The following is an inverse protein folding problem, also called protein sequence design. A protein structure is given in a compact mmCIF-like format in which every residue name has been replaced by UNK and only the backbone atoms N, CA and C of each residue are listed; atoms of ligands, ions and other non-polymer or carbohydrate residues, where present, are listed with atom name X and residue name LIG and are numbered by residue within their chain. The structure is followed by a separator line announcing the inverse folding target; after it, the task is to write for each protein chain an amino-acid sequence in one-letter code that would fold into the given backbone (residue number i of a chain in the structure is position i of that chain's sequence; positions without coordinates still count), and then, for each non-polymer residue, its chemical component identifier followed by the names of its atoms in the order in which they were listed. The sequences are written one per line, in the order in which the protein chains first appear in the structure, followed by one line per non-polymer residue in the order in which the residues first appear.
data_IF_084091643197
#
_entry.id   IF_084091643197
#
_cell.length_a   1.000
_cell.length_b   1.000
_cell.length_c   1.000
_cell.angle_alpha   90.00
_cell.angle_beta   90.00
_cell.angle_gamma   90.00
#
_symmetry.space_group_name_H-M   'P 1'
#
loop_
_entity.id
_entity.type
_entity.pdbx_description
1 polymer ?
#
# COMPACT_ATOMS: atom_id res chain seq x y z
N UNK A 1 0.92 -11.83 -23.44
CA UNK A 1 -0.04 -11.11 -22.04
C UNK A 1 0.36 -12.40 -21.20
N UNK A 2 0.67 -12.18 -19.83
CA UNK A 2 0.52 -13.31 -18.54
C UNK A 2 -0.51 -12.81 -17.54
N UNK A 3 -1.69 -13.99 -17.23
CA UNK A 3 -2.70 -14.00 -16.52
C UNK A 3 -1.64 -14.69 -14.81
N UNK A 4 -1.84 -13.43 -14.23
CA UNK A 4 -1.21 -13.51 -12.90
C UNK A 4 -2.19 -12.92 -11.78
N UNK A 5 -2.19 -13.83 -10.42
CA UNK A 5 -2.56 -13.57 -9.52
C UNK A 5 -1.44 -12.96 -8.40
N UNK A 6 -1.91 -11.98 -8.01
CA UNK A 6 -1.70 -10.54 -6.93
C UNK A 6 -2.01 -11.13 -5.43
N UNK A 7 -1.30 -11.52 -4.18
CA UNK A 7 -1.68 -11.87 -3.58
C UNK A 7 -1.15 -10.59 -2.15
N UNK A 8 -2.01 -10.42 -1.28
CA UNK A 8 -1.60 -9.34 -0.45
C UNK A 8 -2.18 -9.23 0.94
N UNK A 9 -1.00 -8.75 2.16
CA UNK A 9 -1.55 -9.25 3.62
C UNK A 9 -1.64 -7.48 3.71
N UNK A 10 -2.52 -6.68 4.43
CA UNK A 10 -1.82 -5.51 4.87
C UNK A 10 -1.28 -5.57 6.58
N UNK A 11 -0.72 -4.33 7.02
CA UNK A 11 -1.06 -4.19 8.15
C UNK A 11 -1.77 -3.93 9.40
N UNK A 12 -3.13 -4.37 8.92
CA UNK A 12 -4.66 -3.82 9.48
C UNK A 12 -4.75 -5.55 10.15
N UNK A 13 -4.16 -6.12 9.38
CA UNK A 13 -4.63 -7.80 9.34
C UNK A 13 -5.88 -8.03 9.39
N UNK A 14 -6.64 -7.77 8.76
CA UNK A 14 -7.75 -7.87 8.36
C UNK A 14 -8.52 -8.69 7.49
N UNK A 15 -7.65 -9.16 6.51
CA UNK A 15 -7.70 -10.40 5.69
C UNK A 15 -6.18 -10.55 4.56
N UNK A 16 -6.95 -11.23 3.57
CA UNK A 16 -5.93 -11.34 2.48
C UNK A 16 -6.77 -10.83 1.48
N UNK A 17 -6.03 -9.61 0.64
CA UNK A 17 -6.66 -9.48 -0.70
C UNK A 17 -5.83 -10.04 -1.77
N UNK A 18 -6.56 -10.94 -2.64
CA UNK A 18 -5.95 -11.53 -3.74
C UNK A 18 -6.75 -10.95 -5.05
N UNK A 19 -6.31 -10.74 -6.18
CA UNK A 19 -6.82 -10.07 -7.30
C UNK A 19 -5.94 -10.83 -8.91
N UNK A 20 -6.37 -11.14 -9.24
CA UNK A 20 -6.02 -11.43 -10.98
C UNK A 20 -5.84 -9.94 -12.17
N UNK A 21 -4.49 -10.08 -12.51
CA UNK A 21 -4.92 -9.46 -13.81
C UNK A 21 -3.96 -9.83 -15.20
N UNK A 22 -4.10 -9.31 -16.13
CA UNK A 22 -3.72 -10.09 -17.28
C UNK A 22 -3.05 -9.09 -17.99
N UNK A 23 -1.53 -9.18 -17.69
CA UNK A 23 -0.40 -7.93 -17.99
C UNK A 23 0.77 -8.46 -18.59
N UNK A 24 1.46 -7.37 -19.44
CA UNK A 24 2.83 -7.48 -20.07
C UNK A 24 4.20 -6.95 -19.49
N UNK A 25 3.86 -6.89 -18.03
CA UNK A 25 4.50 -6.30 -17.05
C UNK A 25 5.14 -4.73 -17.49
N UNK A 26 4.71 -4.41 -18.75
CA UNK A 26 4.76 -2.90 -18.48
C UNK A 26 4.00 -1.58 -18.99
N UNK A 27 2.81 -1.70 -19.99
CA UNK A 27 1.98 -0.79 -19.74
C UNK A 27 0.44 -1.39 -19.79
N UNK A 28 0.39 -2.64 -20.21
CA UNK A 28 -0.96 -2.93 -20.27
C UNK A 28 -1.24 -4.10 -19.33
N UNK A 29 -2.56 -3.33 -18.35
CA UNK A 29 -2.81 -4.37 -17.63
C UNK A 29 -4.56 -4.17 -17.49
N UNK A 30 -4.78 -5.45 -17.71
CA UNK A 30 -6.33 -5.64 -17.45
C UNK A 30 -6.99 -6.46 -16.47
N UNK A 31 -7.65 -6.21 -15.22
CA UNK A 31 -8.43 -6.52 -14.26
C UNK A 31 -9.25 -7.67 -14.72
N UNK A 32 -8.67 -8.34 -13.52
CA UNK A 32 -9.71 -10.13 -13.98
C UNK A 32 -10.75 -10.69 -13.30
N UNK A 33 -10.31 -9.93 -11.97
CA UNK A 33 -11.27 -9.66 -11.28
C UNK A 33 -10.55 -9.85 -9.49
N UNK A 34 -11.18 -9.83 -8.43
CA UNK A 34 -10.62 -9.29 -7.34
C UNK A 34 -11.21 -9.89 -6.27
N UNK A 35 -11.00 -10.33 -4.67
CA UNK A 35 -11.60 -10.71 -3.38
C UNK A 35 -10.83 -10.05 -2.33
N UNK A 36 -11.79 -9.89 -1.17
CA UNK A 36 -10.80 -9.72 -0.15
C UNK A 36 -11.48 -11.31 1.15
N UNK A 37 -10.40 -11.77 1.66
CA UNK A 37 -10.70 -13.17 2.33
C UNK A 37 -10.44 -12.57 3.61
N UNK A 38 -10.98 -12.63 4.91
CA UNK A 38 -11.24 -11.75 6.12
C UNK A 38 -10.17 -12.99 7.02
N UNK A 39 -9.22 -12.96 7.55
CA UNK A 39 -8.38 -13.89 8.44
C UNK A 39 -9.50 -14.25 9.90
N UNK A 40 -9.23 -15.38 9.88
CA UNK A 40 -9.77 -16.38 10.92
C UNK A 40 -9.85 -15.66 12.33
N UNK A 41 -10.12 -14.82 13.56
CA UNK A 41 -9.80 -14.28 14.83
C UNK A 41 -8.50 -15.46 15.39
N UNK A 42 -8.50 -16.40 14.85
CA UNK A 42 -7.13 -17.13 15.61
C UNK A 42 -5.99 -17.16 15.23
N UNK A 43 -5.79 -16.83 13.47
CA UNK A 43 -5.05 -17.02 12.67
C UNK A 43 -4.26 -15.05 12.82
N UNK A 44 -5.15 -14.26 12.91
CA UNK A 44 -4.94 -13.14 12.89
C UNK A 44 -4.41 -12.96 14.20
N UNK A 45 -4.85 -13.45 15.33
CA UNK A 45 -4.44 -13.16 16.50
C UNK A 45 -2.66 -13.70 16.40
N UNK A 46 -2.57 -15.26 16.07
CA UNK A 46 -0.74 -15.54 15.63
C UNK A 46 -0.09 -14.39 15.08
N UNK A 47 -0.91 -13.93 13.97
CA UNK A 47 0.10 -12.54 13.15
C UNK A 47 0.76 -12.30 14.19
N UNK A 48 0.12 -11.06 14.76
CA UNK A 48 -0.30 -10.07 15.70
C UNK A 48 1.15 -10.29 16.51
N UNK A 49 0.99 -11.36 17.07
CA UNK A 49 1.86 -12.01 18.08
C UNK A 49 3.72 -12.45 17.58
N UNK A 50 3.65 -12.53 16.39
CA UNK A 50 5.20 -12.45 15.47
C UNK A 50 5.62 -11.10 15.05
N UNK A 51 4.46 -9.94 15.22
CA UNK A 51 4.97 -8.48 14.93
C UNK A 51 6.45 -8.69 15.61
N UNK A 52 7.09 -7.87 14.66
CA UNK A 52 8.65 -7.44 15.07
C UNK A 52 9.60 -8.70 14.96
N UNK A 53 9.21 -9.67 14.52
CA UNK A 53 10.23 -10.98 13.74
C UNK A 53 10.15 -12.01 15.05
N UNK A 54 9.44 -11.92 16.23
CA UNK A 54 9.76 -12.69 17.16
C UNK A 54 8.69 -13.53 17.29
N UNK A 55 8.76 -14.96 18.18
CA UNK A 55 7.44 -15.96 18.67
C UNK A 55 7.64 -17.29 17.34
N UNK A 56 6.59 -17.58 17.55
CA UNK A 56 6.57 -18.86 16.43
C UNK A 56 6.43 -18.74 15.13
N UNK A 57 7.12 -17.90 14.40
CA UNK A 57 7.32 -17.25 12.98
C UNK A 57 7.23 -18.42 12.17
N UNK A 58 7.90 -19.86 11.92
CA UNK A 58 8.04 -20.41 11.20
C UNK A 58 6.07 -21.65 11.36
N UNK A 59 5.82 -21.19 12.46
CA UNK A 59 4.32 -22.30 12.25
C UNK A 59 2.98 -21.13 11.69
N UNK A 60 3.75 -19.87 11.80
CA UNK A 60 2.52 -18.67 11.85
C UNK A 60 2.69 -18.60 10.41
N UNK A 61 3.96 -18.80 9.72
CA UNK A 61 4.45 -18.16 8.13
C UNK A 61 3.47 -19.49 7.40
N UNK A 62 3.70 -20.81 7.69
CA UNK A 62 2.89 -21.83 6.92
C UNK A 62 1.19 -21.78 7.06
N UNK A 63 0.42 -21.83 8.47
CA UNK A 63 -0.99 -21.37 8.42
C UNK A 63 -1.54 -19.65 7.62
N UNK A 64 -0.45 -18.78 7.29
CA UNK A 64 -0.48 -17.72 6.45
C UNK A 64 -0.76 -17.68 5.08
N UNK A 65 0.26 -18.82 4.87
CA UNK A 65 0.64 -19.59 3.38
C UNK A 65 -0.36 -20.28 3.12
N UNK A 66 -0.86 -21.13 3.86
CA UNK A 66 -2.16 -22.32 3.43
C UNK A 66 -3.33 -21.18 3.44
N UNK A 67 -3.25 -20.28 3.80
CA UNK A 67 -4.81 -18.81 3.93
C UNK A 67 -4.82 -18.48 2.99
N UNK A 68 -3.64 -18.73 2.33
CA UNK A 68 -3.30 -17.41 0.77
C UNK A 68 -3.51 -18.28 -0.05
N UNK A 69 -3.25 -19.90 -0.47
CA UNK A 69 -3.54 -20.70 -1.25
C UNK A 69 -4.80 -20.78 -1.32
N UNK A 70 -5.70 -20.75 0.00
CA UNK A 70 -7.04 -20.69 0.02
C UNK A 70 -7.86 -19.42 -0.84
N UNK A 71 -7.13 -18.82 -0.79
CA UNK A 71 -7.39 -17.47 -1.26
C UNK A 71 -7.10 -17.10 -2.54
N UNK A 72 -6.15 -18.12 -3.29
CA UNK A 72 -6.25 -18.36 -4.99
C UNK A 72 -7.35 -18.97 -5.60
N UNK A 73 -7.37 -19.93 -5.00
CA UNK A 73 -8.29 -21.34 -5.20
C UNK A 73 -9.56 -20.78 -5.15
N UNK A 74 -10.20 -19.70 -4.33
CA UNK A 74 -11.38 -19.24 -4.46
C UNK A 74 -11.60 -17.83 -5.49
N UNK A 75 -10.46 -17.24 -5.42
CA UNK A 75 -10.24 -16.36 -6.53
C UNK A 75 -10.61 -17.06 -8.14
N UNK A 76 -10.02 -17.71 -8.16
CA UNK A 76 -9.88 -19.08 -9.52
C UNK A 76 -11.24 -19.14 -9.72
N UNK A 77 -12.03 -20.05 -8.96
CA UNK A 77 -13.60 -20.54 -8.77
C UNK A 77 -14.27 -19.39 -9.35
N UNK A 78 -13.98 -18.45 -8.28
CA UNK A 78 -15.42 -17.25 -8.18
C UNK A 78 -15.40 -16.38 -9.26
N UNK A 79 -14.13 -16.30 -10.20
CA UNK A 79 -14.04 -15.52 -11.75
C UNK A 79 -13.89 -16.84 -13.10
N UNK A 80 -14.12 -17.91 -12.77
CA UNK A 80 -13.26 -18.86 -14.08
C UNK A 80 -12.50 -18.88 -14.25
N UNK A 81 -11.05 -18.29 -13.76
CA UNK A 81 -10.30 -17.91 -14.27
C UNK A 81 -9.51 -18.92 -14.81
N UNK A 82 -8.97 -19.08 -16.30
CA UNK A 82 -8.26 -20.26 -17.04
C UNK A 82 -6.95 -20.05 -17.01
N UNK A 83 -5.77 -20.62 -17.16
CA UNK A 83 -4.43 -20.61 -17.92
C UNK A 83 -3.82 -19.40 -16.62
N UNK A 84 -4.19 -19.36 -15.48
CA UNK A 84 -3.31 -18.16 -14.21
C UNK A 84 -1.95 -19.32 -14.12
N UNK A 85 -0.88 -18.74 -14.33
CA UNK A 85 0.57 -18.98 -14.98
C UNK A 85 1.22 -18.81 -13.29
N UNK A 86 1.21 -17.56 -12.74
CA UNK A 86 2.08 -16.90 -11.96
C UNK A 86 1.62 -16.12 -10.67
N UNK A 87 2.28 -16.52 -9.64
CA UNK A 87 1.51 -15.71 -7.99
C UNK A 87 2.52 -14.78 -7.72
N UNK A 88 2.01 -13.79 -7.52
CA UNK A 88 2.92 -12.38 -7.09
C UNK A 88 2.61 -12.83 -4.94
N UNK A 89 3.56 -13.16 -4.68
CA UNK A 89 3.09 -13.14 -3.03
C UNK A 89 3.69 -12.25 -2.21
N UNK A 90 3.08 -10.67 -1.32
CA UNK A 90 3.96 -10.33 -1.05
C UNK A 90 3.82 -11.01 0.63
N UNK A 91 3.08 -11.75 0.91
CA UNK A 91 3.06 -12.35 2.49
C UNK A 91 2.76 -11.28 3.18
N UNK A 92 3.00 -10.89 4.76
CA UNK A 92 2.70 -10.24 5.77
C UNK A 92 4.17 -9.23 6.34
N UNK A 93 4.00 -8.49 6.44
CA UNK A 93 4.98 -7.73 6.64
C UNK A 93 4.93 -7.67 8.36
N UNK A 94 6.53 -8.40 8.89
CA UNK A 94 6.25 -8.91 10.67
C UNK A 94 7.67 -7.28 10.50
N UNK A 95 8.18 -6.98 9.97
CA UNK A 95 9.90 -6.59 10.26
C UNK A 95 9.93 -5.50 9.03
N UNK A 96 9.91 -3.98 9.64
CA UNK A 96 10.40 -3.33 7.96
C UNK A 96 11.33 -2.01 8.44
N UNK A 97 12.46 -2.07 8.47
CA UNK A 97 13.91 -1.64 8.83
C UNK A 97 14.65 -0.99 7.92
N UNK A 98 14.48 -0.19 7.41
CA UNK A 98 15.53 0.00 6.14
C UNK A 98 16.66 0.12 6.38
N UNK A 99 16.60 1.40 7.27
CA UNK A 99 17.93 1.98 7.64
C UNK A 99 18.49 0.86 8.85
N UNK A 100 18.34 0.01 8.69
CA UNK A 100 19.14 -1.43 9.64
C UNK A 100 19.72 -2.60 8.43
N UNK A 101 18.91 -2.09 7.04
CA UNK A 101 19.18 -3.11 6.06
C UNK A 101 18.16 -4.05 6.17
N UNK A 102 17.11 -3.94 7.08
CA UNK A 102 16.51 -4.83 7.19
C UNK A 102 14.78 -4.64 6.81
N UNK A 103 14.25 -6.13 6.31
CA UNK A 103 13.01 -5.98 5.73
C UNK A 103 12.46 -7.78 5.92
N UNK A 104 11.06 -8.15 6.39
CA UNK A 104 10.69 -9.00 6.63
C UNK A 104 9.81 -9.19 6.42
N UNK A 105 9.01 -9.95 5.26
CA UNK A 105 7.20 -10.63 5.16
C UNK A 105 7.74 -11.88 5.33
N UNK A 106 6.61 -12.59 6.18
CA UNK A 106 6.28 -13.98 6.30
C UNK A 106 5.48 -14.47 4.75
N UNK A 107 6.12 -15.58 4.62
CA UNK A 107 5.07 -16.62 3.50
C UNK A 107 6.11 -17.35 2.85
N UNK A 108 5.87 -18.51 3.02
CA UNK A 108 6.80 -19.35 2.00
C UNK A 108 6.07 -19.25 0.92
N UNK A 109 6.97 -19.08 -0.26
CA UNK A 109 6.66 -19.03 -1.86
C UNK A 109 6.51 -20.80 -1.93
N UNK A 110 7.70 -21.28 -1.71
CA UNK A 110 7.60 -22.82 -2.50
C UNK A 110 7.01 -23.59 -1.77
N UNK A 111 6.16 -23.54 -0.36
CA UNK A 111 4.97 -23.77 0.01
C UNK A 111 3.84 -23.54 -0.94
N UNK A 112 3.80 -22.22 -1.12
CA UNK A 112 2.80 -21.35 -1.94
C UNK A 112 2.73 -22.10 -3.37
N UNK A 113 3.77 -22.13 -3.88
CA UNK A 113 4.05 -23.13 -5.29
C UNK A 113 3.60 -24.87 -5.26
N UNK A 114 3.65 -25.04 -4.37
CA UNK A 114 3.53 -26.62 -4.25
C UNK A 114 1.79 -26.68 -3.87
N UNK A 115 1.45 -25.94 -2.64
CA UNK A 115 -0.03 -25.84 -2.74
C UNK A 115 -1.03 -26.20 -3.75
N UNK A 116 -0.48 -24.97 -4.83
CA UNK A 116 -1.19 -24.11 -5.66
C UNK A 116 -1.30 -25.01 -7.29
N UNK A 117 0.04 -25.49 -7.15
CA UNK A 117 0.86 -25.99 -8.70
C UNK A 117 1.41 -24.69 -9.43
N UNK A 118 1.03 -23.44 -9.06
CA UNK A 118 1.21 -22.38 -9.75
C UNK A 118 2.53 -21.83 -9.97
N UNK A 119 3.45 -21.20 -10.63
CA UNK A 119 4.42 -20.83 -10.19
C UNK A 119 4.11 -19.19 -9.29
N UNK A 120 5.45 -19.24 -7.90
CA UNK A 120 5.31 -18.02 -7.29
C UNK A 120 6.22 -17.40 -7.49
N UNK A 121 6.15 -16.13 -7.52
CA UNK A 121 6.96 -14.83 -7.03
C UNK A 121 7.34 -14.29 -5.47
N UNK A 122 7.97 -13.78 -4.49
CA UNK A 122 7.64 -13.66 -3.30
C UNK A 122 9.30 -13.01 -2.85
N UNK A 123 9.43 -12.24 -1.65
CA UNK A 123 10.40 -11.40 -1.17
C UNK A 123 10.79 -10.02 -2.39
N UNK A 124 9.46 -9.48 -2.32
CA UNK A 124 9.94 -8.34 -3.43
C UNK A 124 11.33 -7.44 -3.00
N UNK A 125 11.27 -6.88 -1.45
CA UNK A 125 11.65 -5.53 -1.00
C UNK A 125 12.70 -6.18 -0.62
N UNK A 126 13.40 -7.66 -0.43
CA UNK A 126 14.76 -7.67 0.56
C UNK A 126 16.03 -7.59 -0.48
N UNK A 127 15.80 -7.24 -1.68
CA UNK A 127 16.73 -6.84 -2.78
C UNK A 127 16.98 -5.24 -2.87
N UNK A 128 16.01 -4.63 -2.55
CA UNK A 128 15.53 -2.96 -2.74
C UNK A 128 16.78 -3.06 -1.76
N UNK A 129 16.56 -2.83 -0.30
CA UNK A 129 16.93 -2.92 1.21
C UNK A 129 17.97 -3.24 1.27
N UNK A 130 18.85 -4.39 0.89
CA UNK A 130 19.91 -5.00 0.73
C UNK A 130 20.95 -3.97 0.19
N UNK A 131 20.33 -3.39 -1.02
CA UNK A 131 20.88 -2.24 -1.63
C UNK A 131 21.03 -1.05 -1.34
N UNK A 132 20.29 -0.94 -0.22
CA UNK A 132 20.43 0.84 0.63
C UNK A 132 18.68 1.97 -0.11
N UNK A 133 18.24 1.06 -0.42
CA UNK A 133 16.60 1.35 -0.96
C UNK A 133 15.52 1.37 0.58
N UNK A 134 14.78 1.79 0.11
CA UNK A 134 13.88 2.01 1.54
C UNK A 134 12.81 1.28 1.32
N UNK A 135 12.75 0.15 0.59
CA UNK A 135 12.26 -0.87 0.58
C UNK A 135 10.28 -0.74 0.03
N UNK A 136 10.00 0.28 0.37
CA UNK A 136 8.93 0.90 -0.16
C UNK A 136 8.74 2.33 -0.64
N UNK A 137 7.80 2.94 -1.21
CA UNK A 137 6.61 2.28 -1.83
C UNK A 137 7.12 1.52 -2.87
N UNK A 138 6.57 -0.06 -3.18
CA UNK A 138 6.26 -1.05 -4.52
C UNK A 138 5.36 -0.75 -5.69
N UNK A 139 3.98 0.22 -5.53
CA UNK A 139 3.04 0.43 -6.16
C UNK A 139 3.66 0.90 -7.14
N UNK A 140 4.37 2.32 -7.36
CA UNK A 140 4.74 3.34 -8.18
C UNK A 140 4.62 2.94 -9.73
N UNK A 141 5.53 1.80 -10.14
CA UNK A 141 5.49 1.27 -11.04
C UNK A 141 4.10 0.70 -12.08
N UNK A 142 3.15 -0.01 -11.05
CA UNK A 142 1.89 -0.21 -11.67
C UNK A 142 1.27 1.22 -11.78
N UNK A 143 0.95 2.41 -10.64
CA UNK A 143 0.60 3.29 -10.96
C UNK A 143 0.67 3.53 -12.12
N UNK A 144 2.26 3.84 -12.94
CA UNK A 144 2.29 4.08 -13.94
C UNK A 144 1.84 3.20 -14.98
N UNK A 145 1.85 1.71 -15.12
CA UNK A 145 1.09 1.20 -15.90
C UNK A 145 -0.50 1.52 -15.90
N UNK A 146 -0.73 1.81 -15.17
CA UNK A 146 -2.56 1.98 -14.87
C UNK A 146 -3.05 3.50 -15.50
N UNK A 147 -1.86 4.76 -15.09
CA UNK A 147 -2.13 5.99 -15.66
C UNK A 147 -2.00 5.81 -17.31
N UNK A 148 -1.56 4.72 -17.99
CA UNK A 148 -1.64 4.90 -19.79
C UNK A 148 -2.56 5.46 -20.11
N UNK A 149 -2.68 6.32 -20.57
CA UNK A 149 -3.52 7.00 -21.36
C UNK A 149 -4.49 8.04 -20.78
N UNK A 150 -4.05 8.44 -19.29
CA UNK A 150 -4.39 9.52 -18.41
C UNK A 150 -4.33 10.81 -18.92
N UNK A 151 -4.60 12.00 -18.50
CA UNK A 151 -3.86 13.17 -18.24
C UNK A 151 -2.53 12.96 -17.15
N UNK A 152 -1.85 13.57 -17.67
CA UNK A 152 -0.38 14.12 -16.79
C UNK A 152 -0.21 15.77 -16.73
N UNK A 153 0.75 15.83 -15.61
CA UNK A 153 0.95 15.42 -14.21
C UNK A 153 0.13 14.82 -13.52
N UNK A 154 -0.06 13.49 -12.95
CA UNK A 154 -1.33 13.29 -12.04
C UNK A 154 -0.16 12.88 -10.49
N UNK A 155 -0.95 12.80 -9.58
CA UNK A 155 -0.77 12.13 -8.15
C UNK A 155 -1.47 11.02 -7.80
N UNK A 156 -0.96 9.90 -7.54
CA UNK A 156 -2.00 8.89 -7.00
C UNK A 156 -1.28 8.86 -5.51
N UNK A 157 -2.37 9.05 -4.55
CA UNK A 157 -2.34 9.29 -3.33
C UNK A 157 -2.88 8.25 -2.46
N UNK A 158 -2.06 7.46 -1.61
CA UNK A 158 -2.93 6.10 -0.86
C UNK A 158 -2.83 6.28 0.58
N UNK A 159 -3.96 6.93 0.87
CA UNK A 159 -4.31 6.84 2.50
C UNK A 159 -4.83 5.71 3.02
N UNK A 160 -3.49 4.82 3.62
CA UNK A 160 -3.72 3.45 4.64
C UNK A 160 -3.42 4.37 5.57
N UNK A 161 -2.92 3.63 6.73
CA UNK A 161 -2.42 3.99 8.45
C UNK A 161 -1.29 5.08 8.29
N UNK A 162 -0.46 4.86 7.54
CA UNK A 162 0.23 6.19 6.65
C UNK A 162 -0.20 6.41 4.97
N UNK A 163 0.01 7.77 5.12
CA UNK A 163 0.12 7.75 3.60
C UNK A 163 0.62 7.92 3.10
N UNK A 164 1.10 7.80 1.62
CA UNK A 164 2.17 7.81 0.56
C UNK A 164 1.47 7.93 -0.58
N UNK A 165 2.40 8.78 -1.43
CA UNK A 165 1.91 9.73 -2.95
C UNK A 165 3.08 9.03 -4.03
N UNK A 166 2.41 8.27 -5.16
CA UNK A 166 3.05 8.74 -6.31
C UNK A 166 3.03 9.39 -7.65
N UNK A 167 3.67 10.69 -7.78
CA UNK A 167 3.52 11.45 -8.82
C UNK A 167 4.35 11.32 -9.81
N UNK A 168 2.89 11.03 -10.81
CA UNK A 168 3.73 10.59 -12.58
C UNK A 168 3.50 12.12 -13.19
N UNK A 169 4.67 12.25 -13.73
CA UNK A 169 4.98 13.46 -14.89
C UNK A 169 4.47 13.26 -16.14
N UNK A 170 4.90 13.98 -17.15
CA UNK A 170 3.98 14.27 -18.22
C UNK A 170 5.00 12.70 -19.18
N UNK A 171 6.17 12.88 -19.20
CA UNK A 171 6.97 11.67 -19.64
C UNK A 171 6.78 10.29 -18.74
N UNK A 172 7.55 9.55 -19.24
CA UNK A 172 6.89 7.85 -18.23
C UNK A 172 8.16 7.91 -17.96
N UNK A 173 9.31 8.27 -17.73
CA UNK A 173 10.58 8.40 -17.35
C UNK A 173 10.35 9.25 -15.92
N UNK A 174 9.45 9.80 -15.36
CA UNK A 174 9.36 10.96 -14.78
C UNK A 174 8.39 10.16 -13.66
N UNK A 175 8.64 9.82 -12.41
CA UNK A 175 8.37 9.40 -11.49
C UNK A 175 8.70 9.32 -10.26
N UNK A 176 7.96 9.56 -9.42
CA UNK A 176 8.13 10.35 -7.90
C UNK A 176 7.66 9.81 -6.78
N UNK A 177 8.01 9.18 -5.81
CA UNK A 177 6.91 8.81 -4.91
C UNK A 177 7.65 8.29 -3.51
N UNK A 178 6.98 9.08 -2.54
CA UNK A 178 7.62 9.15 -1.35
C UNK A 178 6.08 8.92 -0.11
N UNK A 179 6.55 8.78 1.45
CA UNK A 179 5.54 8.99 2.06
C UNK A 179 4.85 10.24 2.55
N UNK A 180 3.67 10.56 2.47
CA UNK A 180 3.48 12.18 2.88
C UNK A 180 3.37 12.36 4.05
N UNK A 181 3.16 11.46 5.09
CA UNK A 181 2.69 11.86 6.72
C UNK A 181 1.77 10.62 6.67
N UNK A 182 1.34 11.01 8.57
CA UNK A 182 0.06 10.06 8.82
C UNK A 182 -1.37 10.06 7.90
N UNK A 183 -1.82 8.68 8.09
CA UNK A 183 -2.76 8.69 7.17
C UNK A 183 -4.27 8.47 8.28
N UNK A 184 -4.56 7.30 8.15
CA UNK A 184 -6.15 6.84 9.33
C UNK A 184 -5.52 6.56 10.77
N UNK A 185 -4.27 6.10 10.59
CA UNK A 185 -3.80 5.56 12.08
C UNK A 185 -4.19 5.94 13.49
N UNK A 186 -3.87 7.17 13.22
CA UNK A 186 -4.17 7.98 14.70
C UNK A 186 -5.46 8.76 14.21
N UNK A 187 -5.94 8.52 12.91
CA UNK A 187 -7.44 9.00 13.20
C UNK A 187 -8.31 7.66 14.09
N UNK A 188 -8.25 6.18 13.60
CA UNK A 188 -8.68 4.84 13.62
C UNK A 188 -8.43 4.80 15.31
N UNK A 189 -7.09 4.55 15.58
CA UNK A 189 -7.07 4.71 16.67
C UNK A 189 -7.51 6.10 18.05
N UNK A 190 -7.80 6.85 17.52
CA UNK A 190 -8.47 8.19 18.41
C UNK A 190 -9.69 7.88 18.12
N UNK A 191 -10.02 7.80 17.38
CA UNK A 191 -12.19 7.05 17.62
C UNK A 191 -11.79 5.44 17.76
N UNK A 192 -10.78 4.79 18.33
CA UNK A 192 -11.20 3.47 18.90
C UNK A 192 -11.00 3.81 20.06
N UNK A 193 -10.09 4.67 20.90
CA UNK A 193 -10.06 5.45 22.31
C UNK A 193 -10.89 5.80 22.70
N UNK A 194 -11.73 6.41 21.92
CA UNK A 194 -12.88 7.45 22.52
C UNK A 194 -14.14 6.90 22.15
N UNK A 195 -14.68 5.93 21.37
CA UNK A 195 -15.82 5.63 21.01
C UNK A 195 -16.07 3.56 20.99
N UNK A 196 -14.77 2.96 21.14
CA UNK A 196 -14.74 2.01 21.15
C UNK A 196 -14.99 1.21 19.66
N UNK A 197 -15.05 1.79 18.81
CA UNK A 197 -14.94 1.89 17.35
C UNK A 197 -13.52 2.07 16.64
N UNK A 198 -13.04 0.50 15.50
CA UNK A 198 -12.23 0.70 15.03
C UNK A 198 -11.81 1.71 14.01
N UNK A 199 -12.82 2.67 13.90
CA UNK A 199 -12.73 3.76 12.88
C UNK A 199 -13.59 4.86 12.93
N UNK A 200 -13.30 6.06 12.24
CA UNK A 200 -14.00 6.80 12.29
C UNK A 200 -14.80 6.87 10.76
N UNK A 201 -16.18 5.73 11.18
CA UNK A 201 -16.48 5.94 10.00
C UNK A 201 -17.80 6.87 9.42
N UNK A 202 -17.06 7.18 8.15
CA UNK A 202 -17.32 8.27 6.97
C UNK A 202 -17.08 9.35 7.73
N UNK A 203 -16.15 9.60 8.76
CA UNK A 203 -15.40 10.89 9.05
C UNK A 203 -16.38 11.46 9.72
N UNK A 204 -17.51 10.57 10.32
CA UNK A 204 -18.62 11.31 11.43
C UNK A 204 -18.26 12.31 12.51
N UNK A 205 -17.29 11.49 13.35
CA UNK A 205 -16.53 12.22 14.69
C UNK A 205 -15.84 13.20 14.08
N UNK A 206 -15.04 13.44 12.58
CA UNK A 206 -14.21 14.59 12.39
C UNK A 206 -15.12 15.67 11.83
N UNK A 207 -16.04 15.35 10.95
CA UNK A 207 -17.24 16.35 11.17
C UNK A 207 -18.33 16.97 12.45
N UNK A 208 -18.20 17.02 13.08
CA UNK A 208 -19.11 17.22 14.21
C UNK A 208 -17.93 18.15 14.92
N UNK A 209 -16.73 18.26 14.64
CA UNK A 209 -15.23 18.39 15.80
C UNK A 209 -15.20 20.17 14.48
N UNK A 210 -14.27 20.80 15.43
CA UNK A 210 -13.37 22.03 14.91
C UNK A 210 -12.06 21.68 15.01
N UNK A 211 -11.04 21.93 13.58
CA UNK A 211 -9.53 21.30 13.87
C UNK A 211 -8.77 22.11 14.77
N UNK A 212 -8.08 21.80 15.50
CA UNK A 212 -7.14 22.96 16.16
C UNK A 212 -5.74 23.10 15.33
N UNK A 213 -5.73 24.05 14.74
CA UNK A 213 -4.39 24.52 13.78
C UNK A 213 -3.17 24.61 14.28
N UNK A 214 -3.29 24.90 15.57
CA UNK A 214 -1.76 24.68 16.33
C UNK A 214 -1.50 23.66 16.22
N UNK A 215 -1.66 22.10 16.57
CA UNK A 215 -1.87 21.03 16.31
C UNK A 215 -1.15 20.68 15.09
N UNK A 216 -2.02 21.24 14.13
CA UNK A 216 -1.26 20.92 12.55
C UNK A 216 -0.27 22.01 12.19
N UNK A 217 0.40 22.98 12.63
CA UNK A 217 1.43 23.55 12.56
C UNK A 217 2.37 22.98 13.36
N UNK A 218 2.39 22.28 14.36
CA UNK A 218 3.33 21.61 15.46
C UNK A 218 3.75 20.18 14.43
N UNK A 219 3.01 19.94 13.88
CA UNK A 219 3.26 18.79 12.79
C UNK A 219 3.69 19.26 11.82
N UNK A 220 3.56 20.32 10.99
CA UNK A 220 4.42 20.21 9.95
C UNK A 220 5.76 21.30 10.18
N UNK A 221 5.86 21.69 11.57
CA UNK A 221 7.29 22.04 11.79
C UNK A 221 8.30 20.85 11.89
N UNK A 222 7.79 19.56 11.90
CA UNK A 222 8.95 18.19 12.12
C UNK A 222 9.70 18.33 11.07
N UNK A 223 10.85 17.97 11.19
CA UNK A 223 11.78 17.63 10.07
C UNK A 223 11.26 16.89 8.65
N UNK A 224 10.85 15.65 9.05
CA UNK A 224 10.10 14.79 7.93
C UNK A 224 9.84 15.79 6.88
N UNK A 225 8.91 16.98 7.33
CA UNK A 225 8.25 17.34 5.77
C UNK A 225 8.86 17.99 5.21
N UNK A 226 9.89 18.55 5.55
CA UNK A 226 11.08 19.24 4.77
C UNK A 226 12.50 18.35 3.69
N UNK A 227 12.19 17.49 4.82
CA UNK A 227 13.44 16.38 3.91
C UNK A 227 13.07 16.30 2.62
N UNK A 228 13.63 15.47 1.64
CA UNK A 228 13.64 15.47 0.14
C UNK A 228 13.56 13.70 0.27
N UNK A 229 12.62 13.61 -0.52
CA UNK A 229 12.39 12.46 -0.86
C UNK A 229 13.42 11.77 -1.99
N UNK A 230 13.80 10.22 -2.02
CA UNK A 230 12.74 9.21 -1.06
C UNK A 230 12.50 9.06 0.21
N UNK A 231 11.60 9.25 1.19
CA UNK A 231 11.67 9.04 2.18
C UNK A 231 10.22 8.45 2.63
N UNK A 232 10.38 7.38 3.77
CA UNK A 232 9.19 6.69 4.17
C UNK A 232 9.07 6.84 5.89
N UNK A 233 8.30 6.03 6.35
CA UNK A 233 7.51 6.33 8.13
C UNK A 233 6.92 4.83 8.28
N UNK A 234 7.12 4.61 9.60
CA UNK A 234 6.75 3.49 10.00
C UNK A 234 4.92 4.30 11.15
N UNK A 235 4.02 3.43 11.08
CA UNK A 235 3.02 3.69 11.61
C UNK A 235 3.13 4.70 12.60
N UNK A 236 3.23 4.26 13.84
CA UNK A 236 3.93 4.97 14.92
C UNK A 236 4.28 6.08 14.93
N UNK A 237 5.49 6.69 13.91
CA UNK A 237 6.48 7.32 14.09
C UNK A 237 5.87 9.19 14.13
N UNK A 238 4.59 9.22 14.01
CA UNK A 238 3.51 10.41 14.77
C UNK A 238 2.42 10.47 15.96
N UNK A 239 2.99 9.41 16.24
CA UNK A 239 1.90 8.80 17.55
C UNK A 239 2.10 9.97 18.75
N UNK A 240 3.40 10.66 18.75
CA UNK A 240 3.22 11.61 19.72
C UNK A 240 2.72 13.18 19.40
N UNK A 241 1.85 13.10 18.26
CA UNK A 241 1.42 14.22 17.95
C UNK A 241 0.07 14.01 17.84
N UNK A 242 -0.54 13.08 18.46
CA UNK A 242 -2.14 12.79 18.97
C UNK A 242 -2.51 13.76 19.76
N UNK A 243 -3.29 14.67 19.12
CA UNK A 243 -3.96 15.58 20.29
C UNK A 243 -4.13 14.93 21.42
N UNK A 244 -3.65 16.00 22.49
CA UNK A 244 -4.41 16.31 23.78
C UNK A 244 -5.11 16.96 24.41
N UNK A 245 -6.14 16.78 25.35
CA UNK A 245 -6.92 17.85 25.43
C UNK A 245 -8.06 18.48 24.78
N UNK A 246 -8.04 17.94 23.98
CA UNK A 246 -9.46 17.98 22.86
C UNK A 246 -10.87 17.40 23.21
N UNK A 247 -11.98 17.78 22.67
CA UNK A 247 -13.24 16.95 22.45
C UNK A 247 -12.86 15.70 21.53
N UNK A 248 -13.55 14.29 21.50
CA UNK A 248 -13.36 13.72 20.71
C UNK A 248 -13.96 14.24 19.26
N UNK A 249 -14.76 14.60 18.58
CA UNK A 249 -14.60 15.28 17.62
C UNK A 249 -13.86 16.33 17.18
N UNK A 250 -13.08 17.52 17.99
CA UNK A 250 -12.12 18.26 17.91
C UNK A 250 -10.68 17.62 17.64
N UNK A 251 -10.31 16.33 18.22
CA UNK A 251 -9.35 15.92 18.11
C UNK A 251 -9.16 15.07 16.56
N UNK A 252 -10.30 14.63 16.34
CA UNK A 252 -10.40 13.34 15.09
C UNK A 252 -10.78 14.57 13.78
N UNK A 253 -11.29 16.11 14.17
CA UNK A 253 -11.28 17.05 12.70
C UNK A 253 -9.63 17.44 12.42
N UNK A 254 -8.76 17.44 13.86
CA UNK A 254 -7.65 17.88 14.06
C UNK A 254 -6.88 17.02 13.36
N UNK A 255 -6.81 15.61 13.43
CA UNK A 255 -6.13 14.71 12.82
C UNK A 255 -6.29 14.70 11.17
N UNK A 256 -7.27 14.55 10.78
CA UNK A 256 -8.07 14.39 9.78
C UNK A 256 -7.37 15.81 8.80
N UNK A 257 -7.61 16.97 9.68
CA UNK A 257 -6.80 18.25 9.30
C UNK A 257 -5.28 18.14 9.07
N UNK A 258 -4.80 17.62 9.81
CA UNK A 258 -3.19 17.24 9.78
C UNK A 258 -2.55 16.11 8.70
N UNK A 259 -3.17 14.90 8.37
CA UNK A 259 -3.08 13.97 6.93
C UNK A 259 -3.32 15.69 5.95
N UNK A 260 -4.34 15.91 5.62
CA UNK A 260 -4.75 16.70 4.64
C UNK A 260 -3.55 17.54 4.39
N UNK A 261 -2.90 18.36 5.56
CA UNK A 261 -1.71 19.19 5.44
C UNK A 261 -0.25 18.73 5.16
N UNK A 262 -0.32 17.51 6.04
CA UNK A 262 1.29 16.54 5.22
C UNK A 262 0.99 16.29 3.40
N UNK A 263 0.20 15.70 3.20
CA UNK A 263 -0.31 15.89 1.61
C UNK A 263 0.22 16.88 0.99
N UNK A 264 -0.84 18.25 1.19
CA UNK A 264 -0.53 18.85 0.78
C UNK A 264 1.07 19.77 0.89
N UNK A 265 1.65 19.51 1.61
CA UNK A 265 3.08 20.20 1.94
C UNK A 265 4.03 19.00 0.84
N UNK A 266 3.66 17.85 0.38
CA UNK A 266 4.26 16.74 -0.04
C UNK A 266 4.71 17.56 -1.39
N UNK A 267 3.20 18.55 -2.29
CA UNK A 267 3.25 19.19 -3.36
C UNK A 267 4.83 20.04 -3.77
N UNK A 268 5.59 20.39 -2.15
CA UNK A 268 6.99 21.16 -2.57
C UNK A 268 7.81 20.05 -3.21
N UNK A 269 7.55 19.04 -3.01
CA UNK A 269 8.86 17.94 -3.73
C UNK A 269 8.52 17.43 -5.20
N UNK A 270 7.34 17.79 -5.53
CA UNK A 270 6.68 17.38 -7.16
C UNK A 270 7.93 18.18 -7.85
N UNK A 271 8.22 17.75 -9.36
CA UNK A 271 8.81 18.47 -10.21
C UNK A 271 8.53 19.28 -11.11
N UNK A 272 6.71 19.15 -11.43
CA UNK A 272 5.60 19.76 -11.81
C UNK A 272 4.80 19.83 -10.93
N UNK A 273 3.43 21.10 -10.81
CA UNK A 273 1.84 20.95 -10.97
C UNK A 273 1.57 19.36 -11.34
N UNK A 274 0.57 18.41 -10.58
CA UNK A 274 -0.62 17.86 -10.84
C UNK A 274 -1.49 18.67 -11.41
N UNK A 275 -2.27 17.38 -12.19
CA UNK A 275 -3.63 18.49 -12.91
C UNK A 275 -5.04 17.80 -11.84
N UNK A 276 -4.84 16.63 -11.31
CA UNK A 276 -5.80 15.71 -10.68
C UNK A 276 -4.88 15.16 -9.53
N UNK A 277 -5.72 14.47 -8.66
CA UNK A 277 -5.19 13.25 -7.77
C UNK A 277 -6.42 12.38 -7.94
N UNK A 278 -5.71 11.34 -7.77
CA UNK A 278 -6.33 10.21 -7.61
C UNK A 278 -6.52 9.47 -6.18
N UNK A 279 -7.35 9.12 -5.38
CA UNK A 279 -7.23 8.48 -4.11
C UNK A 279 -7.37 7.24 -3.83
N UNK A 280 -6.82 6.67 -3.38
CA UNK A 280 -6.73 5.15 -3.06
C UNK A 280 -6.35 4.64 -1.21
N UNK A 281 -6.28 3.33 -1.25
CA UNK A 281 -6.77 3.01 0.37
C UNK A 281 -7.90 3.80 1.15
N UNK A 282 -7.90 3.00 2.46
CA UNK A 282 -9.32 3.28 3.40
C UNK A 282 -9.99 4.55 3.47
N UNK A 283 -8.91 5.64 3.58
CA UNK A 283 -9.22 7.00 3.51
C UNK A 283 -10.24 7.77 2.24
N UNK A 284 -10.10 6.68 1.22
CA UNK A 284 -10.63 7.72 -0.06
C UNK A 284 -12.27 7.44 0.46
N UNK A 285 -12.54 6.50 1.25
CA UNK A 285 -14.05 6.08 1.64
C UNK A 285 -14.39 7.01 3.21
N UNK A 286 -13.76 7.57 3.30
CA UNK A 286 -14.19 9.14 4.38
C UNK A 286 -14.33 10.43 3.42
N UNK A 287 -15.00 11.10 3.53
CA UNK A 287 -16.37 12.16 2.73
C UNK A 287 -15.18 12.95 3.35
N UNK A 288 -14.96 13.02 4.60
CA UNK A 288 -14.92 14.35 5.08
C UNK A 288 -12.96 14.73 5.05
N UNK A 289 -12.02 13.57 4.65
CA UNK A 289 -10.43 13.60 3.70
C UNK A 289 -10.54 13.88 2.97
N UNK A 290 -11.92 13.51 1.60
CA UNK A 290 -11.85 13.73 0.25
C UNK A 290 -12.31 15.56 0.18
N UNK A 291 -13.14 15.50 1.24
CA UNK A 291 -13.88 17.21 0.79
C UNK A 291 -12.53 18.43 1.69
N UNK A 292 -11.74 17.80 2.34
CA UNK A 292 -10.41 18.52 2.77
C UNK A 292 -9.56 18.49 1.79
N UNK A 293 -8.79 17.27 1.23
CA UNK A 293 -8.01 17.51 0.30
C UNK A 293 -8.54 18.47 -1.13
N UNK A 294 -9.41 18.36 -1.83
CA UNK A 294 -10.40 18.82 -2.83
C UNK A 294 -10.55 20.34 -2.50
N UNK A 295 -10.10 20.78 -1.01
CA UNK A 295 -10.60 22.78 -0.45
C UNK A 295 -9.19 22.63 -0.48
N UNK A 296 -7.80 21.73 -0.55
CA UNK A 296 -7.13 22.17 0.07
C UNK A 296 -5.14 22.06 -1.56
N UNK A 297 -5.98 21.36 -2.06
CA UNK A 297 -5.11 20.83 -3.31
C UNK A 297 -5.17 21.75 -4.46
N UNK A 298 -6.03 22.42 -4.44
CA UNK A 298 -6.77 23.24 -5.39
C UNK A 298 -6.88 22.78 -7.23
N UNK A 299 -7.25 21.34 -7.23
CA UNK A 299 -7.43 20.53 -8.27
C UNK A 299 -8.18 19.38 -8.20
N UNK A 300 -8.89 19.07 -9.25
CA UNK A 300 -9.39 17.88 -9.18
C UNK A 300 -9.07 16.20 -8.17
N UNK A 301 -9.45 15.89 -7.20
CA UNK A 301 -9.38 15.22 -6.51
C UNK A 301 -10.28 14.22 -6.09
N UNK A 302 -10.34 12.86 -6.96
CA UNK A 302 -11.27 11.85 -7.17
C UNK A 302 -10.56 10.26 -6.10
N UNK A 303 -11.57 9.71 -6.02
CA UNK A 303 -11.27 7.85 -5.88
C UNK A 303 -10.87 7.40 -7.23
N UNK A 304 -10.42 6.66 -6.83
CA UNK A 304 -9.08 5.83 -8.01
C UNK A 304 -10.56 5.01 -9.19
N UNK A 305 -11.76 4.83 -8.47
CA UNK A 305 -12.25 4.33 -9.23
C UNK A 305 -13.22 5.10 -10.09
N UNK A 306 -13.18 6.60 -9.86
CA UNK A 306 -13.67 7.10 -11.09
C UNK A 306 -12.75 6.96 -12.51
N UNK A 307 -11.75 6.62 -12.64
CA UNK A 307 -11.34 6.38 -13.66
C UNK A 307 -10.96 4.45 -13.80
N UNK A 308 -12.43 3.74 -13.12
CA UNK A 308 -12.02 2.34 -13.73
C UNK A 308 -11.27 1.89 -12.56
N UNK A 309 -10.34 2.24 -11.81
CA UNK A 309 -9.47 1.57 -10.87
C UNK A 309 -10.02 0.81 -9.54
N UNK A 310 -9.65 -0.72 -9.24
CA UNK A 310 -10.53 -1.26 -7.94
C UNK A 310 -9.59 -0.72 -6.57
N UNK A 311 -9.82 0.52 -6.25
CA UNK A 311 -8.95 0.72 -5.10
C UNK A 311 -8.84 -0.28 -3.78
N UNK A 312 -9.34 -1.13 -3.33
CA UNK A 312 -9.34 -2.00 -2.79
C UNK A 312 -8.44 -3.18 -2.92
N UNK A 313 -8.19 -3.59 -4.44
CA UNK A 313 -7.51 -4.55 -5.33
C UNK A 313 -5.95 -3.99 -5.58
N UNK A 314 -6.22 -2.62 -5.50
CA UNK A 314 -5.00 -2.00 -6.39
C UNK A 314 -3.44 -2.66 -5.97
N UNK A 315 -3.54 -2.95 -4.67
CA UNK A 315 -2.05 -3.16 -3.97
C UNK A 315 -1.98 -4.88 -4.48
N UNK A 316 -2.97 -5.22 -4.16
CA UNK A 316 -2.71 -7.17 -4.86
C UNK A 316 -2.47 -6.36 -6.30
N UNK A 317 -2.86 -6.52 -7.05
CA UNK A 317 -2.93 -6.60 -8.61
C UNK A 317 -1.60 -5.69 -8.23
N UNK A 318 -0.98 -4.84 -7.92
CA UNK A 318 0.69 -4.73 -7.69
C UNK A 318 1.40 -5.76 -7.79
N UNK A 319 1.44 -6.90 -7.02
CA UNK A 319 2.04 -7.14 -6.83
C UNK A 319 1.75 -8.66 -7.85
N UNK A 320 0.67 -9.12 -8.71
CA UNK A 320 0.78 -9.60 -9.11
C UNK A 320 1.70 -8.61 -10.87
N UNK A 321 1.28 -7.32 -11.01
CA UNK A 321 2.00 -6.96 -11.82
C UNK A 321 3.88 -7.00 -11.64
N UNK A 322 4.29 -6.90 -10.52
CA UNK A 322 5.50 -6.88 -10.20
C UNK A 322 6.14 -8.29 -9.85
N UNK A 323 5.27 -9.40 -10.14
CA UNK A 323 5.75 -10.50 -10.12
C UNK A 323 5.85 -10.77 -11.86
N UNK A 324 5.15 -10.30 -13.05
CA UNK A 324 5.23 -10.53 -14.12
C UNK A 324 6.54 -9.75 -14.19
N UNK A 325 6.69 -8.61 -13.93
CA UNK A 325 8.17 -7.90 -14.26
C UNK A 325 9.77 -8.51 -13.19
N UNK A 326 9.39 -9.31 -12.59
CA UNK A 326 10.64 -10.21 -11.75
C UNK A 326 10.78 -10.94 -12.64
N UNK A 327 9.53 -11.95 -13.54
CA UNK A 327 10.06 -13.39 -13.81
C UNK A 327 10.83 -12.61 -15.43
N UNK A 328 10.36 -11.26 -15.63
CA UNK A 328 10.99 -10.79 -16.95
C UNK A 328 12.11 -9.86 -16.56
N UNK A 329 13.21 -10.33 -15.90
CA UNK A 329 13.77 -9.18 -15.30
C UNK A 329 13.75 -7.99 -14.93
N UNK A 330 12.76 -6.98 -15.31
CA UNK A 330 12.59 -5.43 -15.44
C UNK A 330 12.51 -5.28 -13.57
N UNK A 331 12.81 -3.86 -14.17
CA UNK A 331 13.29 -3.10 -12.21
C UNK A 331 11.76 -3.79 -11.72
N UNK A 332 11.75 -3.54 -10.29
CA UNK A 332 10.43 -3.56 -9.64
C UNK A 332 10.15 -2.51 -8.78
N UNK A 333 11.55 -1.52 -8.51
CA UNK A 333 12.05 -0.22 -8.14
C UNK A 333 12.89 0.96 -8.91
N UNK A 334 12.96 1.66 -8.52
CA UNK A 334 13.70 3.11 -8.57
C UNK A 334 14.28 3.84 -7.79
N UNK A 335 15.57 4.70 -8.41
CA UNK A 335 15.97 5.57 -7.66
C UNK A 335 14.45 6.79 -7.23
N UNK A 336 14.36 7.27 -7.84
CA UNK A 336 12.99 8.00 -7.50
C UNK A 336 11.84 7.54 -6.59
N UNK A 337 11.79 6.24 -6.08
CA UNK A 337 10.63 5.96 -5.51
C UNK A 337 10.83 5.30 -4.27
N UNK A 338 12.27 4.59 -4.72
CA UNK A 338 12.78 3.65 -2.78
C UNK A 338 14.59 4.59 -2.46
N UNK A 339 14.85 5.10 -3.44
CA UNK A 339 15.93 5.68 -3.35
C UNK A 339 17.29 4.47 -3.30
N UNK A 340 17.05 3.63 -4.26
CA UNK A 340 18.13 2.56 -4.58
C UNK A 340 19.04 3.66 -6.08
N UNK A 341 20.50 3.05 -5.70
CA UNK A 341 21.17 3.68 -6.63
C UNK A 341 21.10 3.62 -8.10
N UNK A 342 20.31 2.74 -8.49
CA UNK A 342 19.98 2.42 -9.68
C UNK A 342 18.79 1.57 -9.92
N UNK A 343 18.01 1.45 -11.16
CA UNK A 343 16.52 0.45 -11.38
C UNK A 343 17.29 -0.83 -10.57
N UNK A 344 16.49 -1.37 -9.59
CA UNK A 344 16.68 -2.66 -9.08
C UNK A 344 15.60 -3.84 -9.26
N UNK A 345 15.96 -4.49 -9.78
CA UNK A 345 15.06 -5.90 -9.91
C UNK A 345 14.83 -6.70 -8.85
N UNK A 346 14.26 -7.61 -8.43
CA UNK A 346 13.87 -8.15 -7.27
C UNK A 346 13.08 -9.54 -7.11
N UNK A 347 12.51 -10.00 -6.15
CA UNK A 347 11.84 -10.98 -5.95
C UNK A 347 12.40 -12.14 -6.18
N UNK A 348 12.00 -13.58 -5.57
CA UNK A 348 12.40 -14.78 -5.58
C UNK A 348 11.44 -15.70 -6.41
N UNK A 349 11.62 -16.62 -7.42
CA UNK A 349 10.91 -17.45 -8.12
C UNK A 349 10.61 -18.62 -7.33
N UNK A 350 9.78 -19.01 -6.65
CA UNK A 350 9.58 -20.84 -6.68
C UNK A 350 9.00 -21.28 -7.76
N UNK A 351 8.97 -22.12 -8.44
CA UNK A 351 8.78 -22.86 -9.21
C UNK A 351 7.59 -24.06 -9.15
N UNK A 352 6.33 -24.29 -9.67
CA UNK A 352 5.99 -25.61 -9.46
C UNK A 352 5.97 -26.76 -9.77
N UNK A 353 6.18 -28.28 -9.33
CA UNK A 353 6.36 -29.07 -9.83
C UNK A 353 5.35 -29.13 -10.88
N UNK A 354 5.85 -29.83 -12.15
CA UNK A 354 5.30 -29.73 -12.83
C UNK A 354 4.83 -31.11 -12.87
N UNK A 355 3.30 -31.25 -12.88
CA UNK A 355 2.61 -32.21 -12.96
C UNK A 355 2.76 -33.04 -14.62
N UNK A 356 3.10 -34.21 -14.84
CA UNK A 356 3.74 -35.38 -15.73
C UNK A 356 2.42 -35.29 -16.13
#
# INVERSE_FOLDING_TARGET
MTLAVGLMSGTSIDGIDAAAIETDGLRTVVSRGALTIPYEPALRARIRSVLGGNGELAAVEADLTEAHARAVDALIRRFNLRDVSLIGFHGHTVLHRPWEGRTWQIGDGALLAQLTGLDVVNDFRAADVASGGQGAPFVPLYHQALATGLERPLAVLNIGGVANVTWLGRDDDRILAFDTGPGNALIDDWAHTHTGRPIDESGTLARAGKPDMNHVTRLLAHPFFSAPPPKSLDRDDFARFTPAGLSPPDGAATLAAMTVAAVAAARRHFPAPTKRWLVTGGGRRNPVLMALLAAQLDVPVAPVEEVGWDGDALEAQAFAYLAVRSVKGLPLSLPQTTGVAAPMTGGRLHRAARRD
#
